data_IF_212027588696
#
_entry.id   IF_212027588696
#
_cell.length_a   1.000
_cell.length_b   1.000
_cell.length_c   1.000
_cell.angle_alpha   90.00
_cell.angle_beta   90.00
_cell.angle_gamma   90.00
#
_symmetry.space_group_name_H-M   'P 1'
#
loop_
_entity.id
_entity.type
_entity.pdbx_description
1 polymer ?
#
# COMPACT_ATOMS: atom_id res chain seq x y z
N UNK A 1 -42.27 18.64 33.09
CA UNK A 1 -41.67 19.63 34.48
C UNK A 1 -40.22 20.45 34.07
N UNK A 2 -40.31 21.64 33.79
CA UNK A 2 -39.65 22.66 33.69
C UNK A 2 -38.12 22.37 34.99
N UNK A 3 -37.21 22.40 34.86
CA UNK A 3 -36.25 23.11 35.98
C UNK A 3 -35.33 23.55 35.02
N UNK A 4 -35.01 24.67 34.54
CA UNK A 4 -33.92 25.38 34.35
C UNK A 4 -32.73 25.66 35.55
N UNK A 5 -31.62 25.85 35.44
CA UNK A 5 -30.51 26.47 35.98
C UNK A 5 -29.46 26.95 35.41
N UNK A 6 -29.08 28.15 35.92
CA UNK A 6 -28.79 29.45 35.54
C UNK A 6 -26.81 29.46 35.27
N UNK A 7 -26.41 30.15 34.71
CA UNK A 7 -25.36 30.48 34.08
C UNK A 7 -24.34 31.14 35.51
N UNK A 8 -22.84 30.76 35.97
CA UNK A 8 -22.41 30.91 36.76
C UNK A 8 -21.53 31.62 36.45
N UNK A 9 -21.18 32.58 35.60
CA UNK A 9 -19.49 33.18 35.31
C UNK A 9 -18.90 33.36 36.41
N UNK A 10 -17.37 32.94 36.45
CA UNK A 10 -16.26 33.61 37.26
C UNK A 10 -15.12 33.75 36.54
N UNK A 11 -14.64 35.34 36.95
CA UNK A 11 -13.88 35.75 36.12
C UNK A 11 -12.35 35.77 36.66
N UNK A 12 -11.68 36.24 35.47
CA UNK A 12 -9.94 36.54 35.63
C UNK A 12 -8.93 35.56 36.71
N UNK A 13 -7.24 35.84 36.34
CA UNK A 13 -6.37 36.56 35.76
C UNK A 13 -5.11 35.60 35.25
N UNK A 14 -4.80 36.57 34.29
CA UNK A 14 -3.25 35.67 33.69
C UNK A 14 -2.26 35.52 35.34
N UNK A 15 -1.20 34.96 34.92
CA UNK A 15 -0.43 35.16 35.17
C UNK A 15 1.05 34.91 34.22
N UNK A 16 1.25 36.32 33.78
CA UNK A 16 2.68 36.23 32.61
C UNK A 16 3.87 35.02 32.97
N UNK A 17 4.19 33.90 32.37
CA UNK A 17 5.90 33.88 32.84
C UNK A 17 6.55 33.19 31.64
N UNK A 18 7.37 34.23 31.58
CA UNK A 18 8.17 34.20 30.37
C UNK A 18 9.60 33.10 30.76
N UNK A 19 10.07 31.67 29.92
CA UNK A 19 10.91 31.36 29.81
C UNK A 19 11.76 31.13 28.78
N UNK A 20 12.54 31.10 28.20
CA UNK A 20 13.31 31.50 27.33
C UNK A 20 13.81 29.95 26.14
N UNK A 21 14.05 30.48 24.91
CA UNK A 21 14.13 30.01 24.31
C UNK A 21 15.68 29.03 24.02
N UNK A 22 15.69 27.50 23.35
CA UNK A 22 16.41 26.73 23.22
C UNK A 22 16.15 25.88 21.85
N UNK A 23 17.10 25.73 21.19
CA UNK A 23 17.01 25.33 19.54
C UNK A 23 17.10 23.47 19.47
N UNK A 24 16.21 23.05 19.51
CA UNK A 24 15.83 21.54 19.26
C UNK A 24 15.63 21.34 18.04
N UNK A 25 16.56 21.18 16.95
CA UNK A 25 16.45 20.50 15.60
C UNK A 25 15.62 19.34 15.86
N UNK A 26 14.81 19.21 15.44
CA UNK A 26 14.01 17.80 15.11
C UNK A 26 13.42 18.66 13.39
N UNK A 27 14.07 18.16 12.33
CA UNK A 27 14.22 18.09 11.02
C UNK A 27 13.16 17.63 10.15
N UNK A 28 12.12 17.79 11.02
CA UNK A 28 10.66 17.53 10.55
C UNK A 28 10.51 18.23 8.29
N UNK A 29 11.11 17.63 7.94
CA UNK A 29 11.13 18.23 6.47
C UNK A 29 9.59 17.86 6.48
N UNK A 30 8.88 18.44 6.07
CA UNK A 30 7.67 18.42 5.49
C UNK A 30 7.62 18.07 4.28
N UNK A 31 7.15 17.10 4.05
CA UNK A 31 7.27 16.36 2.63
C UNK A 31 6.04 17.31 1.66
N UNK A 32 7.18 18.09 0.62
CA UNK A 32 6.36 19.07 -0.10
C UNK A 32 5.01 18.00 -0.66
N UNK A 33 3.96 18.84 -0.47
CA UNK A 33 2.94 18.64 -0.81
C UNK A 33 2.71 19.18 -2.42
N UNK A 34 3.20 19.07 -3.11
CA UNK A 34 3.38 19.39 -4.98
C UNK A 34 2.27 18.56 -4.77
N UNK A 35 0.55 19.69 -5.03
CA UNK A 35 -0.49 19.29 -5.60
C UNK A 35 0.00 19.28 -7.16
N UNK A 36 -0.03 18.17 -7.39
CA UNK A 36 0.41 18.17 -9.13
C UNK A 36 -0.87 18.09 -9.72
N UNK A 37 -1.63 18.75 -10.06
CA UNK A 37 -2.93 18.60 -10.75
C UNK A 37 -2.40 18.06 -12.07
N UNK A 38 -2.59 16.65 -11.86
CA UNK A 38 -2.48 15.67 -13.25
C UNK A 38 -3.72 15.12 -13.37
N UNK A 39 -4.14 16.01 -14.54
CA UNK A 39 -5.61 15.39 -15.14
C UNK A 39 -5.04 13.81 -15.06
N UNK A 40 -5.96 13.10 -14.92
CA UNK A 40 -6.39 11.52 -15.09
C UNK A 40 -5.99 11.21 -16.07
N UNK A 41 -4.52 11.45 -17.06
CA UNK A 41 -4.66 10.72 -17.76
C UNK A 41 -4.61 9.01 -16.93
N UNK A 42 -5.37 8.52 -17.92
CA UNK A 42 -5.79 7.16 -18.14
C UNK A 42 -3.90 6.40 -17.80
N UNK A 43 -3.63 6.27 -16.79
CA UNK A 43 -2.10 5.39 -16.78
C UNK A 43 -1.79 4.18 -17.66
N UNK A 44 -0.89 4.35 -18.44
CA UNK A 44 -1.17 3.13 -19.44
C UNK A 44 -0.65 1.69 -19.13
N UNK A 45 -1.63 0.38 -19.24
CA UNK A 45 -1.39 -0.50 -18.20
C UNK A 45 -0.02 -0.67 -18.97
N UNK A 46 0.50 -1.21 -17.41
CA UNK A 46 1.85 -1.11 -17.11
C UNK A 46 1.81 -2.97 -17.99
N UNK A 47 3.40 -3.09 -18.61
CA UNK A 47 4.04 -4.18 -19.06
C UNK A 47 3.47 -5.54 -18.54
N UNK A 48 3.51 -6.54 -19.22
CA UNK A 48 3.35 -8.22 -18.77
C UNK A 48 4.76 -8.28 -17.50
N UNK A 49 4.83 -9.14 -16.79
CA UNK A 49 6.51 -9.55 -16.53
C UNK A 49 6.32 -11.02 -16.82
N UNK A 50 7.40 -10.91 -16.91
CA UNK A 50 8.63 -12.41 -17.85
C UNK A 50 8.99 -13.40 -16.66
N UNK A 51 7.84 -13.87 -16.19
CA UNK A 51 7.65 -15.02 -14.45
C UNK A 51 8.07 -16.16 -15.33
N UNK A 52 8.54 -16.93 -14.60
CA UNK A 52 8.62 -18.76 -14.32
C UNK A 52 8.64 -19.32 -13.12
N UNK A 53 7.49 -20.21 -13.40
CA UNK A 53 7.02 -20.95 -12.30
C UNK A 53 8.58 -22.11 -11.50
N UNK A 54 8.46 -22.33 -10.54
CA UNK A 54 10.03 -23.07 -10.35
C UNK A 54 8.50 -24.12 -9.81
N UNK A 55 10.03 -25.68 -9.70
CA UNK A 55 9.02 -26.70 -9.28
C UNK A 55 8.46 -26.46 -7.60
N UNK A 56 8.98 -26.09 -6.81
CA UNK A 56 8.33 -25.72 -5.41
C UNK A 56 7.29 -24.62 -5.32
N UNK A 57 6.50 -24.25 -6.65
CA UNK A 57 5.94 -23.30 -6.84
C UNK A 57 5.67 -21.74 -6.57
N UNK A 58 6.89 -21.76 -6.58
CA UNK A 58 7.38 -20.28 -6.18
C UNK A 58 7.68 -19.25 -7.93
N UNK A 59 7.38 -18.44 -7.71
CA UNK A 59 7.39 -17.45 -8.93
C UNK A 59 8.60 -16.88 -9.00
N UNK A 60 9.62 -16.69 -10.03
CA UNK A 60 10.58 -16.27 -10.54
C UNK A 60 11.11 -14.78 -11.38
N UNK A 61 11.11 -13.61 -11.50
CA UNK A 61 11.24 -12.91 -12.55
C UNK A 61 12.52 -13.06 -12.96
N UNK A 62 12.11 -13.16 -14.93
CA UNK A 62 13.44 -13.88 -15.41
C UNK A 62 14.05 -12.65 -16.04
N UNK A 63 13.26 -11.24 -16.17
CA UNK A 63 13.74 -10.14 -16.68
C UNK A 63 12.82 -9.10 -15.94
N UNK A 64 14.11 -7.70 -15.79
CA UNK A 64 13.72 -6.44 -14.95
C UNK A 64 12.47 -5.92 -15.56
N UNK A 65 11.47 -5.84 -13.92
CA UNK A 65 10.70 -5.71 -15.10
C UNK A 65 10.14 -3.69 -13.58
N UNK A 66 9.17 -2.71 -14.91
CA UNK A 66 9.06 -1.82 -14.38
C UNK A 66 7.80 -1.71 -14.12
N UNK A 67 7.34 -1.35 -13.07
CA UNK A 67 5.84 -1.15 -12.96
C UNK A 67 5.61 0.67 -12.46
N UNK A 68 4.74 1.38 -13.51
CA UNK A 68 4.71 2.86 -12.83
C UNK A 68 3.64 2.58 -12.37
N UNK A 69 3.23 3.10 -10.84
CA UNK A 69 1.85 3.23 -10.18
C UNK A 69 1.51 4.46 -9.62
N UNK A 70 0.93 4.83 -9.29
CA UNK A 70 0.71 6.85 -8.11
C UNK A 70 2.35 6.97 -8.84
N UNK A 71 2.09 7.77 -10.10
CA UNK A 71 3.37 8.38 -10.39
C UNK A 71 4.45 8.12 -10.06
N UNK A 72 4.48 6.70 -9.43
CA UNK A 72 6.05 6.60 -8.97
C UNK A 72 6.69 5.24 -10.07
N UNK A 73 8.00 4.91 -10.39
CA UNK A 73 8.43 4.11 -11.13
C UNK A 73 8.77 2.96 -10.09
N UNK A 74 8.47 1.38 -9.94
CA UNK A 74 9.34 0.87 -8.92
C UNK A 74 10.20 -0.57 -10.43
N UNK A 75 11.19 -0.80 -9.96
CA UNK A 75 11.94 -1.73 -10.69
C UNK A 75 12.10 -3.07 -9.71
N UNK A 76 11.59 -4.11 -10.26
CA UNK A 76 11.32 -5.40 -9.56
C UNK A 76 12.95 -6.49 -10.43
N UNK A 77 13.79 -6.33 -9.64
CA UNK A 77 15.37 -6.94 -10.33
C UNK A 77 14.73 -8.22 -10.90
N UNK A 78 15.34 -8.74 -12.27
CA UNK A 78 15.35 -10.35 -12.42
C UNK A 78 16.51 -10.89 -11.26
N UNK A 79 15.65 -11.91 -11.22
CA UNK A 79 16.53 -12.88 -9.89
C UNK A 79 15.28 -12.73 -9.09
N UNK A 80 14.48 -12.01 -8.92
CA UNK A 80 13.77 -11.48 -7.60
C UNK A 80 12.96 -12.81 -7.52
N UNK A 81 12.57 -13.95 -6.48
CA UNK A 81 11.81 -14.75 -6.33
C UNK A 81 10.59 -14.78 -4.88
N UNK A 82 9.17 -15.46 -5.51
CA UNK A 82 8.05 -14.38 -4.56
C UNK A 82 7.62 -16.14 -4.49
N UNK A 83 6.67 -16.20 -3.27
CA UNK A 83 5.40 -16.99 -3.15
C UNK A 83 4.54 -16.78 -3.82
N UNK A 84 4.10 -15.90 -4.74
CA UNK A 84 3.25 -15.24 -5.70
C UNK A 84 1.92 -15.51 -4.54
N UNK A 85 1.03 -15.78 -5.14
CA UNK A 85 -0.73 -16.38 -3.96
C UNK A 85 -0.59 -17.13 -3.26
N UNK A 86 -0.56 -16.20 -1.96
CA UNK A 86 -0.60 -17.70 -0.68
C UNK A 86 -1.76 -17.48 0.01
N UNK A 87 -2.56 -18.66 -0.44
CA UNK A 87 -3.88 -18.87 -0.11
C UNK A 87 -4.18 -20.68 -0.15
N UNK A 88 -4.41 -21.56 0.60
CA UNK A 88 -4.83 -22.82 0.50
C UNK A 88 -5.05 -23.39 -1.22
N UNK A 89 -5.16 -24.01 -1.94
CA UNK A 89 -5.04 -24.98 -3.08
C UNK A 89 -5.95 -24.70 -3.68
N UNK A 90 -7.09 -24.79 -3.04
CA UNK A 90 -8.71 -24.75 -3.25
C UNK A 90 -8.74 -23.97 -4.26
N UNK A 91 -8.42 -23.00 -3.51
CA UNK A 91 -8.59 -20.96 -3.93
C UNK A 91 -7.86 -20.52 -4.77
N UNK A 92 -6.74 -21.44 -4.92
CA UNK A 92 -5.07 -20.68 -6.02
C UNK A 92 -6.23 -20.63 -7.13
N UNK A 93 -6.42 -21.41 -7.86
CA UNK A 93 -7.40 -21.60 -9.05
C UNK A 93 -7.88 -20.56 -9.35
N UNK A 94 -9.18 -20.35 -8.17
CA UNK A 94 -10.12 -19.29 -8.19
C UNK A 94 -9.38 -17.95 -8.21
N UNK A 95 -8.24 -17.45 -7.59
CA UNK A 95 -7.56 -16.53 -7.79
C UNK A 95 -6.70 -15.67 -8.63
N UNK A 96 -6.55 -17.35 -9.93
CA UNK A 96 -5.45 -16.56 -10.64
C UNK A 96 -3.83 -17.18 -10.63
N UNK A 97 -4.07 -18.25 -9.79
CA UNK A 97 -2.48 -18.76 -9.93
C UNK A 97 -1.85 -19.08 -11.29
N UNK A 98 -0.76 -18.75 -11.75
CA UNK A 98 0.09 -18.72 -12.86
C UNK A 98 0.81 -17.85 -13.45
N UNK A 99 1.94 -18.11 -14.34
CA UNK A 99 2.65 -16.95 -15.16
C UNK A 99 1.91 -15.86 -15.74
N UNK A 100 0.78 -16.62 -16.19
CA UNK A 100 0.28 -15.77 -17.19
C UNK A 100 -1.14 -15.09 -16.59
N UNK A 101 -1.08 -14.87 -15.64
CA UNK A 101 -2.29 -13.95 -14.40
C UNK A 101 -2.02 -13.45 -13.97
N UNK A 102 -2.63 -12.15 -14.03
CA UNK A 102 -2.35 -10.43 -13.74
C UNK A 102 -2.21 -10.55 -11.83
N UNK A 103 -3.20 -11.68 -11.92
CA UNK A 103 -3.31 -11.70 -9.99
C UNK A 103 -2.34 -11.99 -9.16
N UNK A 104 -1.74 -13.08 -10.10
CA UNK A 104 0.22 -13.35 -10.20
C UNK A 104 1.01 -12.43 -10.43
N UNK A 105 1.12 -11.70 -11.28
CA UNK A 105 1.85 -10.32 -11.13
C UNK A 105 1.90 -9.12 -10.52
N UNK A 106 0.82 -9.08 -9.93
CA UNK A 106 0.15 -8.00 -8.45
C UNK A 106 0.80 -8.89 -7.36
N UNK A 107 0.84 -10.00 -7.13
CA UNK A 107 1.25 -11.29 -6.34
C UNK A 107 2.43 -10.84 -5.80
N UNK A 108 3.28 -11.03 -7.20
CA UNK A 108 5.04 -11.42 -7.37
C UNK A 108 5.65 -9.62 -6.84
N UNK A 109 4.54 -8.51 -6.94
CA UNK A 109 4.95 -6.93 -6.55
C UNK A 109 4.61 -6.80 -5.94
N UNK A 110 3.81 -7.56 -5.10
CA UNK A 110 3.27 -6.70 -3.58
C UNK A 110 4.36 -7.86 -2.81
N UNK A 111 4.76 -8.78 -2.87
CA UNK A 111 5.91 -9.24 -1.88
C UNK A 111 7.21 -9.21 -2.09
N UNK A 112 7.40 -8.36 -3.38
CA UNK A 112 8.76 -7.43 -3.37
C UNK A 112 8.48 -6.20 -2.47
N UNK A 113 7.41 -5.38 -2.52
CA UNK A 113 7.09 -4.04 -2.04
C UNK A 113 7.36 -4.24 -0.26
N UNK A 114 7.25 -5.39 0.58
CA UNK A 114 7.57 -5.77 1.45
C UNK A 114 9.20 -5.57 1.86
N UNK A 115 9.97 -5.84 0.84
CA UNK A 115 11.47 -6.09 0.51
C UNK A 115 11.74 -4.46 0.19
N UNK A 116 10.95 -3.41 0.26
CA UNK A 116 11.05 -2.37 0.51
C UNK A 116 11.32 -0.88 1.21
N UNK A 117 12.12 0.17 1.07
CA UNK A 117 12.52 0.42 2.88
C UNK A 117 11.06 1.74 2.59
N UNK A 118 10.91 2.12 3.70
CA UNK A 118 9.41 2.75 3.96
C UNK A 118 8.44 2.58 3.37
N UNK A 119 7.81 1.13 2.78
CA UNK A 119 6.97 1.23 2.28
C UNK A 119 6.46 -0.13 3.61
N UNK A 120 5.15 0.63 4.41
CA UNK A 120 4.50 -0.11 5.21
C UNK A 120 3.51 -1.17 4.73
N UNK A 121 3.01 -2.09 5.16
CA UNK A 121 2.46 -3.11 4.81
C UNK A 121 1.27 -2.67 4.34
N UNK A 122 0.38 -1.23 5.17
CA UNK A 122 -1.07 -0.66 4.73
C UNK A 122 -0.58 -0.08 2.81
N UNK A 123 0.74 0.40 3.09
CA UNK A 123 1.14 0.79 1.39
C UNK A 123 0.93 -0.19 0.02
N UNK A 124 1.59 -0.96 0.82
CA UNK A 124 2.01 -2.54 -0.07
C UNK A 124 0.50 -2.95 -0.33
N UNK A 125 -0.35 -3.14 0.80
CA UNK A 125 -1.67 -3.89 0.11
C UNK A 125 -2.32 -3.13 -0.62
N UNK A 126 -2.60 -1.53 -0.44
CA UNK A 126 -2.95 -0.71 -1.38
C UNK A 126 -2.50 -0.58 -2.78
N UNK A 127 -1.60 -0.60 -2.85
CA UNK A 127 -0.81 -0.68 -4.74
C UNK A 127 -0.52 -2.17 -5.00
N UNK A 128 -0.95 -2.92 -4.57
CA UNK A 128 -1.17 -4.32 -4.58
C UNK A 128 -2.96 -4.17 -5.43
N UNK A 129 -3.66 -3.37 -4.63
CA UNK A 129 -5.18 -3.21 -4.86
C UNK A 129 -4.82 -2.36 -6.70
N UNK A 130 -4.24 -1.37 -6.79
CA UNK A 130 -4.34 -0.02 -7.69
C UNK A 130 -3.48 -1.15 -8.70
N UNK A 131 -2.31 -1.71 -8.61
CA UNK A 131 -1.81 -3.00 -9.76
C UNK A 131 -2.33 -3.58 -10.36
N UNK A 132 -3.73 -4.21 -9.15
CA UNK A 132 -4.76 -5.45 -10.15
C UNK A 132 -5.62 -4.37 -10.85
N UNK A 133 -6.29 -3.40 -10.48
CA UNK A 133 -7.04 -2.45 -11.69
C UNK A 133 -6.00 -2.01 -12.89
N UNK A 134 -4.88 -1.69 -12.48
CA UNK A 134 -4.31 -1.49 -13.39
C UNK A 134 -3.65 -2.31 -14.53
N UNK A 135 -3.64 -3.60 -14.62
CA UNK A 135 -3.46 -4.82 -15.22
C UNK A 135 -5.21 -4.79 -15.71
N UNK A 136 -6.29 -4.08 -15.25
CA UNK A 136 -7.71 -4.75 -15.22
C UNK A 136 -8.18 -5.74 -15.06
N UNK A 137 -7.97 -6.47 -13.85
CA UNK A 137 -8.47 -7.22 -12.82
C UNK A 137 -9.83 -6.66 -13.15
N UNK A 138 -10.69 -7.73 -12.95
CA UNK A 138 -12.55 -6.89 -12.67
C UNK A 138 -12.33 -6.07 -11.27
N UNK A 139 -13.26 -5.16 -10.67
CA UNK A 139 -12.75 -4.13 -9.66
C UNK A 139 -13.50 -5.48 -8.19
N UNK A 140 -14.69 -5.79 -8.19
CA UNK A 140 -14.97 -7.07 -7.23
C UNK A 140 -14.13 -8.16 -6.78
N UNK A 141 -13.30 -8.65 -7.98
CA UNK A 141 -11.92 -9.35 -7.70
C UNK A 141 -10.82 -8.91 -6.78
N UNK A 142 -10.71 -7.70 -7.47
CA UNK A 142 -9.21 -6.71 -7.09
C UNK A 142 -9.93 -6.53 -5.41
N UNK A 143 -10.76 -6.00 -5.24
CA UNK A 143 -11.32 -5.99 -3.69
C UNK A 143 -11.24 -6.71 -3.04
N UNK A 144 -11.87 -8.22 -3.45
CA UNK A 144 -12.01 -8.95 -2.32
C UNK A 144 -10.02 -9.59 -2.39
N UNK A 145 -9.63 -9.58 -3.14
CA UNK A 145 -7.97 -9.89 -3.17
C UNK A 145 -7.69 -8.57 -1.86
N UNK A 146 -7.78 -7.48 -2.54
CA UNK A 146 -7.39 -6.56 -1.22
C UNK A 146 -7.85 -6.44 -0.13
N UNK A 147 -9.48 -6.44 0.27
CA UNK A 147 -9.64 -6.96 1.47
C UNK A 147 -9.18 -7.99 2.47
N UNK A 148 -8.52 -8.93 1.84
CA UNK A 148 -8.25 -10.29 2.10
C UNK A 148 -6.63 -10.29 2.80
N UNK A 149 -6.07 -9.47 1.94
CA UNK A 149 -4.71 -9.01 2.40
C UNK A 149 -4.71 -8.33 3.72
N UNK A 150 -5.25 -7.06 3.37
CA UNK A 150 -5.59 -6.16 4.14
C UNK A 150 -5.98 -6.33 5.76
N UNK A 151 -7.01 -7.12 5.65
CA UNK A 151 -7.20 -8.10 7.17
C UNK A 151 -6.54 -8.83 7.80
N UNK A 152 -5.59 -9.59 6.74
CA UNK A 152 -4.38 -10.37 7.55
C UNK A 152 -3.29 -9.13 8.19
N UNK A 153 -2.87 -7.59 7.38
CA UNK A 153 -1.83 -6.85 7.83
C UNK A 153 -2.29 -6.74 9.11
N UNK A 154 -3.88 -6.67 9.58
CA UNK A 154 -4.53 -5.95 10.89
C UNK A 154 -4.29 -6.82 11.90
N UNK A 155 -4.16 -8.26 11.65
CA UNK A 155 -3.77 -9.58 12.33
C UNK A 155 -2.51 -9.17 12.84
N UNK A 156 -1.84 -8.92 11.92
CA UNK A 156 -0.09 -8.75 12.27
C UNK A 156 0.60 -7.38 12.75
N UNK A 157 0.17 -6.25 12.47
CA UNK A 157 0.41 -5.24 13.38
C UNK A 157 -0.33 -5.36 14.67
N UNK A 158 -0.42 -5.91 15.46
CA UNK A 158 -0.47 -6.16 17.10
C UNK A 158 0.64 -6.87 17.67
N UNK A 159 1.91 -6.71 17.01
CA UNK A 159 3.10 -7.41 17.57
C UNK A 159 4.20 -6.46 17.37
#
# INVERSE_FOLDING_TARGET
MKIQFRHVLIPCAALAGCMPMGPSGSDSRPYPSHQVSHQRAAQPRPDAPELKKLKNGHYYVRKPWTVTINGRDWHIPKGYSSNGITAPARFKATLGDGIDHKETWAAVFHDWLFTQPGVSRAQADRMFYDLLIAYGVPNTKANLMYRTVSAYSLTKSDR
#
